data_IF_882255414364
#
_entry.id   IF_882255414364
#
_cell.length_a   1.000
_cell.length_b   1.000
_cell.length_c   1.000
_cell.angle_alpha   90.00
_cell.angle_beta   90.00
_cell.angle_gamma   90.00
#
_symmetry.space_group_name_H-M   'P 1'
#
loop_
_entity.id
_entity.type
_entity.pdbx_description
1 polymer ?
#
# COMPACT_ATOMS: atom_id res chain seq x y z
N UNK A 1 0.56 19.72 -24.62
CA UNK A 1 0.03 19.04 -23.19
C UNK A 1 0.78 16.73 -23.63
N UNK A 2 1.35 16.34 -22.93
CA UNK A 2 1.80 14.65 -23.19
C UNK A 2 0.87 13.97 -22.20
N UNK A 3 0.02 13.12 -22.73
CA UNK A 3 -0.87 12.31 -22.18
C UNK A 3 0.12 10.43 -22.49
N UNK A 4 -1.03 9.89 -21.54
CA UNK A 4 0.16 8.96 -21.16
C UNK A 4 -0.98 7.43 -21.75
N UNK A 5 -0.57 7.08 -22.38
CA UNK A 5 -1.62 5.63 -22.84
C UNK A 5 -1.65 4.39 -21.96
N UNK A 6 -2.96 4.30 -21.78
CA UNK A 6 -2.59 2.95 -20.09
C UNK A 6 -2.79 1.79 -20.79
N UNK A 7 -2.68 1.73 -22.29
CA UNK A 7 -2.77 0.16 -22.45
C UNK A 7 -1.42 -0.54 -22.16
N UNK A 8 -1.26 -1.52 -21.78
CA UNK A 8 -0.16 -2.51 -21.47
C UNK A 8 0.65 -2.89 -22.75
N UNK A 9 1.73 -2.85 -22.48
CA UNK A 9 2.31 -2.88 -23.96
C UNK A 9 2.62 -2.26 -25.15
N UNK A 10 1.93 -0.94 -25.00
CA UNK A 10 1.82 0.20 -26.09
C UNK A 10 3.88 0.11 -26.38
N UNK A 11 4.08 0.61 -27.20
CA UNK A 11 5.05 0.58 -27.58
C UNK A 11 5.80 2.09 -27.50
N UNK A 12 4.59 3.34 -28.13
CA UNK A 12 4.97 4.68 -27.87
C UNK A 12 3.38 5.17 -26.65
N UNK A 13 3.57 5.10 -25.50
CA UNK A 13 2.76 5.51 -24.77
C UNK A 13 2.40 6.96 -24.45
N UNK A 14 4.10 7.64 -24.83
CA UNK A 14 3.38 9.23 -24.74
C UNK A 14 2.80 9.61 -26.13
N UNK A 15 1.96 10.40 -26.10
CA UNK A 15 0.84 11.22 -27.13
C UNK A 15 0.98 12.89 -26.72
N UNK A 16 1.86 13.42 -27.67
CA UNK A 16 1.96 14.89 -27.54
C UNK A 16 0.83 15.78 -28.52
N UNK A 17 0.16 16.47 -27.58
CA UNK A 17 -0.87 16.99 -28.06
C UNK A 17 -0.80 18.68 -27.95
N UNK A 18 -0.14 19.57 -28.76
CA UNK A 18 -0.32 21.39 -28.47
C UNK A 18 -1.28 22.24 -28.61
N UNK A 19 -2.63 21.32 -28.67
CA UNK A 19 -4.11 21.63 -28.74
C UNK A 19 -4.92 21.87 -27.37
N UNK A 20 -4.14 20.79 -26.60
CA UNK A 20 -4.57 20.61 -25.01
C UNK A 20 -3.67 21.41 -24.06
N UNK A 21 -2.67 22.34 -24.53
CA UNK A 21 -1.66 23.22 -23.65
C UNK A 21 -2.52 24.43 -22.74
N UNK A 22 -3.95 24.82 -23.86
CA UNK A 22 -4.92 25.70 -22.93
C UNK A 22 -5.74 24.68 -21.87
N UNK A 23 -5.60 25.30 -20.46
CA UNK A 23 -6.88 24.02 -19.93
C UNK A 23 -8.33 23.90 -19.96
N UNK A 24 -8.50 25.44 -21.03
CA UNK A 24 -10.19 25.61 -21.27
C UNK A 24 -10.11 24.31 -22.34
N UNK A 25 -9.67 24.06 -23.13
CA UNK A 25 -9.62 23.61 -24.11
C UNK A 25 -9.50 22.16 -23.83
N UNK A 26 -8.71 21.58 -22.82
CA UNK A 26 -8.51 20.49 -22.06
C UNK A 26 -9.96 19.58 -21.34
N UNK A 27 -10.71 20.74 -20.61
CA UNK A 27 -11.55 20.57 -20.12
C UNK A 27 -12.60 20.22 -20.59
N UNK A 28 -12.77 20.31 -22.06
CA UNK A 28 -13.82 20.36 -23.18
C UNK A 28 -13.85 19.38 -24.13
N UNK A 29 -12.27 18.94 -24.43
CA UNK A 29 -11.94 18.46 -25.49
C UNK A 29 -13.22 17.02 -25.47
N UNK A 30 -13.86 16.43 -26.67
CA UNK A 30 -14.49 14.92 -26.17
C UNK A 30 -13.91 13.64 -25.85
N UNK A 31 -12.80 13.61 -26.70
CA UNK A 31 -11.83 12.73 -26.24
C UNK A 31 -10.49 12.61 -27.54
N UNK A 32 -9.39 11.76 -27.00
CA UNK A 32 -8.28 11.67 -27.62
C UNK A 32 -7.99 9.90 -27.76
N UNK A 33 -7.16 9.87 -28.74
CA UNK A 33 -7.00 8.18 -28.76
C UNK A 33 -5.20 8.68 -29.43
N UNK A 34 -4.36 6.90 -28.72
CA UNK A 34 -3.25 6.81 -28.82
C UNK A 34 -2.80 6.73 -30.29
N UNK A 35 -1.80 7.67 -30.65
CA UNK A 35 -1.45 7.54 -31.84
C UNK A 35 -1.00 6.65 -32.51
N UNK A 36 -0.40 5.41 -31.46
CA UNK A 36 -0.19 4.01 -32.07
C UNK A 36 -1.09 3.14 -31.55
N UNK A 37 -2.00 2.92 -30.94
CA UNK A 37 -2.59 1.69 -30.42
C UNK A 37 -4.43 1.87 -30.34
N UNK A 38 -4.72 3.27 -30.24
CA UNK A 38 -5.92 4.03 -30.80
C UNK A 38 -6.75 3.58 -29.12
N UNK A 39 -6.05 3.37 -27.92
CA UNK A 39 -6.77 3.72 -27.04
C UNK A 39 -7.39 4.88 -26.29
N UNK A 40 -7.94 4.90 -25.93
CA UNK A 40 -8.29 6.32 -25.43
C UNK A 40 -8.05 6.82 -23.97
N UNK A 41 -7.40 8.15 -24.75
CA UNK A 41 -6.32 8.72 -23.81
C UNK A 41 -7.03 9.83 -22.55
N UNK A 42 -8.54 9.80 -22.25
CA UNK A 42 -9.28 10.66 -21.30
C UNK A 42 -9.97 8.75 -20.71
N UNK A 43 -10.10 8.53 -19.49
CA UNK A 43 -10.56 7.56 -19.07
C UNK A 43 -12.12 7.82 -18.44
N UNK A 44 -13.24 7.14 -19.26
CA UNK A 44 -14.26 7.39 -18.32
C UNK A 44 -14.84 9.00 -19.02
N UNK A 45 -14.28 9.25 -20.49
CA UNK A 45 -14.52 11.15 -20.46
C UNK A 45 -14.20 11.96 -19.20
N UNK A 46 -13.39 11.71 -18.33
CA UNK A 46 -12.59 12.39 -17.17
C UNK A 46 -11.73 12.10 -16.40
N UNK A 47 -10.54 11.35 -16.61
CA UNK A 47 -9.19 10.86 -16.27
C UNK A 47 -8.52 10.95 -17.39
N UNK A 48 -7.57 11.95 -16.68
CA UNK A 48 -6.32 12.11 -18.01
C UNK A 48 -4.97 12.05 -17.19
N UNK A 49 -4.06 10.48 -18.07
CA UNK A 49 -3.42 9.68 -17.68
C UNK A 49 -1.94 10.98 -18.01
N UNK A 50 -1.35 11.46 -17.42
CA UNK A 50 0.07 12.33 -17.78
C UNK A 50 1.46 11.23 -17.67
N UNK A 51 1.25 10.64 -16.44
CA UNK A 51 2.49 10.00 -15.96
C UNK A 51 2.71 8.72 -15.38
N UNK A 52 3.56 7.29 -16.21
CA UNK A 52 3.58 6.32 -14.75
C UNK A 52 4.33 6.68 -13.79
N UNK A 53 3.72 6.09 -12.55
CA UNK A 53 4.40 6.05 -11.80
C UNK A 53 5.08 4.97 -11.03
N UNK A 54 4.22 3.98 -11.66
CA UNK A 54 4.73 2.36 -11.25
C UNK A 54 4.29 1.15 -11.69
N UNK A 55 4.81 0.21 -11.65
CA UNK A 55 4.25 -1.02 -12.41
C UNK A 55 5.05 -1.98 -11.11
N UNK A 56 4.03 -2.97 -11.05
CA UNK A 56 3.92 -3.94 -9.97
C UNK A 56 3.43 -5.07 -10.40
N UNK A 57 3.13 -6.23 -9.57
CA UNK A 57 2.77 -7.36 -9.85
C UNK A 57 1.44 -7.31 -10.30
N UNK A 58 0.32 -7.06 -9.57
CA UNK A 58 -0.88 -6.63 -9.98
C UNK A 58 -1.44 -5.48 -10.90
N UNK A 59 -0.59 -4.35 -11.58
CA UNK A 59 -0.94 -3.38 -12.48
C UNK A 59 0.26 -2.39 -12.31
N UNK A 60 -0.58 -1.63 -13.39
CA UNK A 60 0.36 0.01 -13.30
C UNK A 60 -0.36 1.51 -12.43
N UNK A 61 0.32 1.68 -12.31
CA UNK A 61 -0.31 3.05 -11.19
C UNK A 61 -0.09 4.24 -12.35
N UNK A 62 -0.43 5.83 -12.58
CA UNK A 62 -0.58 6.72 -13.35
C UNK A 62 -0.95 7.88 -12.86
N UNK A 63 0.00 8.65 -12.93
CA UNK A 63 -0.24 10.54 -12.15
C UNK A 63 -1.53 11.02 -13.35
N UNK A 64 -2.32 10.97 -13.09
CA UNK A 64 -3.25 11.88 -13.69
C UNK A 64 -4.18 12.98 -13.38
N UNK A 65 -5.15 14.12 -14.15
CA UNK A 65 -5.77 15.03 -13.85
C UNK A 65 -6.97 14.85 -13.77
N UNK A 66 -7.87 14.74 -12.95
CA UNK A 66 -8.98 14.70 -12.63
C UNK A 66 -10.29 16.25 -13.28
N UNK A 67 -10.61 16.09 -14.70
CA UNK A 67 -11.10 17.48 -15.43
C UNK A 67 -12.40 17.97 -15.22
N UNK A 68 -12.94 17.11 -14.18
CA UNK A 68 -14.58 17.32 -14.01
C UNK A 68 -14.55 18.44 -12.83
N UNK A 69 -12.93 18.62 -11.56
CA UNK A 69 -12.53 19.11 -10.38
C UNK A 69 -12.65 20.98 -11.22
N UNK A 70 -12.76 21.84 -10.77
CA UNK A 70 -12.69 23.36 -10.85
C UNK A 70 -10.89 23.17 -11.08
N UNK A 71 -10.22 23.12 -10.34
CA UNK A 71 -8.49 23.05 -10.28
C UNK A 71 -8.33 21.66 -11.06
N UNK A 72 -8.67 20.55 -11.53
CA UNK A 72 -8.21 19.77 -12.25
C UNK A 72 -7.02 19.13 -11.46
N UNK A 73 -7.75 18.40 -10.15
CA UNK A 73 -6.94 17.77 -9.06
C UNK A 73 -6.08 16.97 -9.45
N UNK A 74 -5.08 16.82 -9.03
CA UNK A 74 -4.42 15.84 -9.41
C UNK A 74 -4.93 13.95 -8.64
N UNK A 75 -4.70 12.72 -9.45
CA UNK A 75 -5.41 11.60 -8.83
C UNK A 75 -4.34 10.60 -9.31
N UNK A 76 -4.23 9.54 -8.44
CA UNK A 76 -3.69 8.33 -8.88
C UNK A 76 -4.42 7.37 -9.99
N UNK A 77 -4.55 6.99 -11.44
CA UNK A 77 -5.12 5.92 -11.76
C UNK A 77 -4.53 4.38 -11.52
N UNK A 78 -4.81 3.50 -11.18
CA UNK A 78 -4.55 2.23 -10.98
C UNK A 78 -4.96 1.26 -12.36
N UNK A 79 -4.46 0.85 -13.33
CA UNK A 79 -4.68 -0.20 -14.11
C UNK A 79 -4.77 -1.59 -13.87
N UNK A 80 -5.89 -2.17 -13.05
CA UNK A 80 -5.62 -3.92 -13.15
C UNK A 80 -4.89 -4.23 -14.14
N UNK A 81 -3.70 -4.77 -14.51
CA UNK A 81 -2.70 -5.62 -15.33
C UNK A 81 -1.51 -7.00 -14.71
N UNK A 82 -2.36 -7.87 -14.20
CA UNK A 82 -1.47 -8.44 -13.57
C UNK A 82 -0.28 -9.25 -14.26
N UNK A 83 0.56 -9.31 -13.58
CA UNK A 83 2.17 -9.82 -14.55
C UNK A 83 1.91 -11.23 -14.40
N UNK A 84 2.66 -11.47 -15.26
CA UNK A 84 2.78 -13.64 -16.15
C UNK A 84 1.58 -13.88 -16.95
N UNK A 85 2.13 -15.11 -17.04
CA UNK A 85 1.57 -16.23 -17.42
C UNK A 85 0.42 -17.08 -16.38
N UNK A 86 -0.89 -16.35 -15.68
CA UNK A 86 -1.80 -16.76 -14.59
C UNK A 86 -3.07 -17.17 -15.26
N UNK A 87 -2.93 -18.30 -14.76
CA UNK A 87 -4.46 -19.58 -15.02
C UNK A 87 -5.51 -18.48 -14.56
N UNK A 88 -6.31 -19.45 -15.55
CA UNK A 88 -8.23 -18.56 -15.22
C UNK A 88 -8.45 -18.54 -13.73
N UNK A 89 -8.04 -19.25 -12.90
CA UNK A 89 -8.33 -18.97 -11.39
C UNK A 89 -7.60 -17.69 -10.31
N UNK A 90 -5.78 -17.92 -10.94
CA UNK A 90 -5.51 -16.89 -10.79
C UNK A 90 -5.71 -15.71 -10.71
N UNK A 91 -6.14 -15.45 -12.14
CA UNK A 91 -6.58 -14.41 -12.68
C UNK A 91 -7.68 -13.69 -12.31
N UNK A 92 -8.70 -14.65 -12.00
CA UNK A 92 -10.02 -14.50 -11.12
C UNK A 92 -10.04 -13.90 -9.72
N UNK A 93 -8.87 -14.35 -9.06
CA UNK A 93 -8.37 -14.36 -7.74
C UNK A 93 -8.12 -12.50 -7.98
N UNK A 94 -6.88 -12.45 -8.68
CA UNK A 94 -6.18 -10.97 -8.77
C UNK A 94 -7.19 -10.14 -9.03
N UNK A 95 -8.06 -10.57 -9.81
CA UNK A 95 -9.24 -9.29 -10.09
C UNK A 95 -10.18 -9.24 -8.64
N UNK A 96 -10.38 -9.90 -7.94
CA UNK A 96 -11.00 -9.89 -6.62
C UNK A 96 -10.64 -9.17 -5.66
N UNK A 97 -9.09 -9.03 -5.91
CA UNK A 97 -8.07 -8.37 -4.88
C UNK A 97 -8.01 -6.79 -5.53
N UNK A 98 -7.91 -6.59 -6.57
CA UNK A 98 -8.06 -5.82 -7.31
C UNK A 98 -9.56 -4.55 -6.95
N UNK A 99 -10.64 -5.43 -6.91
CA UNK A 99 -11.71 -4.84 -6.58
C UNK A 99 -12.44 -4.87 -4.86
N UNK A 100 -11.89 -5.42 -4.46
CA UNK A 100 -11.59 -5.32 -2.89
C UNK A 100 -10.85 -4.37 -2.48
N UNK A 101 -9.89 -3.42 -3.22
CA UNK A 101 -9.23 -2.83 -2.62
C UNK A 101 -10.25 -1.40 -3.35
N UNK A 102 -11.10 -1.23 -3.85
CA UNK A 102 -11.44 -0.45 -4.27
C UNK A 102 -13.02 -0.73 -2.99
N UNK A 103 -13.58 -1.57 -2.83
CA UNK A 103 -14.34 -1.83 -1.65
C UNK A 103 -14.15 -1.25 0.09
N UNK A 104 -12.75 -1.25 0.00
CA UNK A 104 -11.96 -0.95 1.42
C UNK A 104 -12.16 0.58 0.99
N UNK A 105 -11.58 1.05 -0.03
CA UNK A 105 -11.02 2.59 -0.10
C UNK A 105 -12.61 3.14 0.08
N UNK A 106 -13.53 2.81 -0.33
CA UNK A 106 -14.66 2.90 -0.16
C UNK A 106 -15.47 3.52 0.87
N UNK A 107 -15.43 1.92 1.39
CA UNK A 107 -15.51 1.96 3.03
C UNK A 107 -14.77 2.92 3.90
N UNK A 108 -13.35 3.32 3.92
CA UNK A 108 -12.36 4.09 5.13
C UNK A 108 -11.46 4.64 4.75
N UNK A 109 -11.66 5.35 3.55
CA UNK A 109 -10.92 6.10 2.64
C UNK A 109 -11.31 7.66 3.25
N UNK A 110 -12.93 7.84 2.62
CA UNK A 110 -13.63 9.30 3.41
C UNK A 110 -13.61 9.38 4.63
N UNK A 111 -13.23 8.18 5.38
CA UNK A 111 -13.46 8.21 6.92
C UNK A 111 -12.54 8.52 7.80
N UNK A 112 -10.61 8.50 7.30
CA UNK A 112 -9.48 8.54 7.87
C UNK A 112 -8.67 9.31 7.14
N UNK A 113 -8.25 10.72 7.48
CA UNK A 113 -7.14 11.50 7.37
C UNK A 113 -6.15 10.59 6.31
N UNK A 114 -5.75 9.94 6.51
CA UNK A 114 -4.26 9.23 6.46
C UNK A 114 -4.77 7.95 5.80
N UNK A 115 -6.07 7.54 4.86
CA UNK A 115 -5.99 6.59 4.24
C UNK A 115 -6.88 7.18 2.62
N UNK A 116 -6.04 6.88 1.35
CA UNK A 116 -6.36 7.98 0.24
C UNK A 116 -7.94 7.79 0.20
N UNK A 117 -8.73 9.07 -0.38
CA UNK A 117 -10.02 8.36 -0.87
C UNK A 117 -10.50 7.62 -2.01
N UNK A 118 -11.35 7.00 -2.69
CA UNK A 118 -11.66 6.22 -3.80
C UNK A 118 -12.73 7.47 -4.22
N UNK A 119 -11.96 7.71 -5.96
CA UNK A 119 -12.63 8.76 -6.41
C UNK A 119 -13.42 7.67 -7.80
N UNK A 120 -13.29 6.50 -7.97
CA UNK A 120 -14.25 6.06 -9.02
C UNK A 120 -13.55 4.49 -8.51
N UNK A 121 -14.55 3.67 -9.82
CA UNK A 121 -14.03 2.47 -9.77
C UNK A 121 -14.67 1.86 -11.15
N UNK A 122 -14.04 1.44 -12.19
CA UNK A 122 -14.58 1.67 -13.60
C UNK A 122 -14.17 0.36 -14.43
N UNK A 123 -15.28 0.18 -15.39
CA UNK A 123 -14.18 -0.65 -16.55
C UNK A 123 -14.60 0.17 -17.82
N UNK A 124 -13.36 -0.54 -18.38
CA UNK A 124 -13.08 0.15 -20.02
C UNK A 124 -13.10 -0.70 -20.97
N UNK A 125 -14.34 -0.83 -21.70
CA UNK A 125 -14.19 -1.47 -23.09
C UNK A 125 -13.81 -0.83 -24.19
N UNK A 126 -12.74 -1.84 -25.27
CA UNK A 126 -11.89 -1.21 -26.24
C UNK A 126 -11.90 -2.20 -27.23
N UNK A 127 -11.35 -1.95 -28.56
CA UNK A 127 -11.10 -2.53 -29.48
C UNK A 127 -10.00 -2.89 -29.22
N UNK A 128 -9.58 -4.67 -29.23
CA UNK A 128 -8.48 -5.06 -29.31
C UNK A 128 -7.41 -4.71 -30.11
N UNK A 129 -6.05 -5.34 -29.97
CA UNK A 129 -5.26 -5.26 -31.60
C UNK A 129 -5.57 -6.11 -32.52
N UNK A 130 -6.22 -7.30 -31.77
CA UNK A 130 -6.50 -8.28 -32.77
C UNK A 130 -7.78 -8.05 -33.11
N UNK A 131 -7.89 -7.80 -34.77
CA UNK A 131 -9.23 -7.15 -35.46
C UNK A 131 -10.31 -8.38 -35.22
N UNK A 132 -11.22 -7.26 -34.57
CA UNK A 132 -12.56 -7.84 -34.28
C UNK A 132 -12.89 -8.47 -32.75
N UNK A 133 -11.89 -8.32 -31.71
CA UNK A 133 -11.87 -8.89 -30.42
C UNK A 133 -11.88 -7.48 -29.68
N UNK A 134 -12.81 -7.26 -28.42
CA UNK A 134 -12.54 -6.64 -27.80
C UNK A 134 -11.45 -6.73 -26.35
N UNK A 135 -11.50 -5.63 -25.75
CA UNK A 135 -10.00 -6.07 -24.57
C UNK A 135 -11.20 -4.92 -23.69
N UNK A 136 -10.90 -5.40 -22.05
CA UNK A 136 -11.46 -5.27 -21.24
C UNK A 136 -10.14 -4.88 -19.71
N UNK A 137 -10.43 -2.95 -19.68
CA UNK A 137 -9.11 -3.16 -18.69
C UNK A 137 -10.23 -2.27 -17.45
N UNK A 138 -9.75 -2.64 -15.74
CA UNK A 138 -10.85 -2.21 -14.95
C UNK A 138 -8.88 -0.82 -14.36
N UNK A 139 -10.47 -0.37 -13.78
CA UNK A 139 -9.49 1.22 -13.18
C UNK A 139 -9.64 1.28 -12.10
N UNK A 140 -8.92 1.64 -10.99
CA UNK A 140 -9.33 2.46 -9.86
C UNK A 140 -9.16 3.89 -9.77
N UNK A 141 -9.70 4.72 -9.80
CA UNK A 141 -9.25 6.23 -9.17
C UNK A 141 -9.29 6.53 -7.85
N UNK A 142 -7.67 6.67 -7.36
CA UNK A 142 -8.20 7.60 -5.61
C UNK A 142 -6.95 8.57 -5.63
N UNK A 143 -7.21 8.87 -4.49
CA UNK A 143 -6.20 10.29 -4.13
C UNK A 143 -4.95 10.06 -4.36
N UNK A 144 -4.54 11.61 -4.97
CA UNK A 144 -2.94 11.50 -5.28
C UNK A 144 -2.14 12.00 -3.55
N UNK A 145 -1.26 11.64 -2.92
CA UNK A 145 -0.48 11.98 -2.31
C UNK A 145 0.80 12.59 -2.47
N UNK A 146 0.98 13.61 -2.42
CA UNK A 146 2.11 14.55 -3.11
C UNK A 146 3.19 14.02 -1.75
N UNK A 147 4.04 13.01 -2.40
CA UNK A 147 4.85 13.03 -1.73
C UNK A 147 5.92 11.52 -1.92
N UNK A 148 6.50 10.79 -1.14
CA UNK A 148 7.35 10.28 -1.42
C UNK A 148 7.23 8.59 -0.12
N UNK A 149 7.36 7.26 -0.76
CA UNK A 149 7.24 6.30 0.28
C UNK A 149 8.29 5.97 1.17
N UNK A 150 8.26 5.41 2.20
CA UNK A 150 9.40 5.13 3.11
C UNK A 150 10.78 4.41 2.35
N UNK A 151 10.42 3.46 1.55
CA UNK A 151 11.16 2.91 0.01
C UNK A 151 12.19 4.05 -0.22
N UNK A 152 11.58 4.89 -0.92
CA UNK A 152 12.28 6.07 -1.93
C UNK A 152 13.17 6.66 -0.53
N UNK A 153 12.53 7.46 0.00
CA UNK A 153 12.39 7.93 1.51
C UNK A 153 14.44 7.48 1.94
N UNK A 154 14.50 6.10 2.12
CA UNK A 154 15.09 5.18 2.69
C UNK A 154 16.37 5.39 1.99
N UNK A 155 16.01 5.10 0.25
CA UNK A 155 16.56 4.75 -0.88
C UNK A 155 17.80 6.06 -0.54
N UNK A 156 17.19 7.15 -0.31
CA UNK A 156 17.81 8.91 -0.77
C UNK A 156 18.38 9.31 0.51
N UNK A 157 18.13 9.00 1.59
CA UNK A 157 18.67 9.57 2.90
C UNK A 157 19.80 8.21 3.98
N UNK A 158 19.21 6.99 3.48
CA UNK A 158 19.97 6.24 4.23
C UNK A 158 18.84 5.57 5.53
N UNK A 159 19.70 5.27 6.35
CA UNK A 159 18.45 4.38 7.93
C UNK A 159 18.38 5.49 8.39
N UNK A 160 17.41 5.36 8.83
CA UNK A 160 16.28 6.36 9.98
C UNK A 160 16.69 6.06 11.36
N UNK A 161 16.84 7.06 11.78
CA UNK A 161 17.28 7.14 13.72
C UNK A 161 15.78 6.79 13.88
N UNK A 162 15.82 6.17 15.54
CA UNK A 162 15.15 6.12 16.51
C UNK A 162 13.84 6.79 16.55
N UNK A 163 13.65 7.87 16.57
CA UNK A 163 13.02 9.65 16.56
C UNK A 163 12.10 9.15 15.45
N UNK A 164 12.53 8.81 14.20
CA UNK A 164 11.71 9.39 12.72
C UNK A 164 11.00 7.21 12.73
N UNK A 165 11.65 6.68 13.63
CA UNK A 165 10.72 5.23 13.47
C UNK A 165 9.56 5.47 14.68
N UNK A 166 9.56 6.39 15.81
CA UNK A 166 8.85 6.78 16.59
C UNK A 166 7.91 7.85 16.12
N UNK A 167 7.99 8.21 15.10
CA UNK A 167 7.62 9.02 14.39
C UNK A 167 6.05 8.21 13.77
N UNK A 168 7.28 7.52 12.89
CA UNK A 168 6.32 6.28 12.11
C UNK A 168 5.02 5.60 13.19
N UNK A 169 5.51 5.20 13.85
CA UNK A 169 4.91 4.28 14.82
C UNK A 169 3.23 5.44 15.24
N UNK A 170 3.85 6.52 16.23
CA UNK A 170 2.74 7.78 16.22
C UNK A 170 2.08 7.52 15.62
N UNK A 171 2.47 7.63 14.12
CA UNK A 171 1.17 8.25 12.98
C UNK A 171 0.65 7.16 11.91
N UNK A 172 1.28 5.78 12.20
CA UNK A 172 0.17 4.72 11.80
C UNK A 172 -0.48 4.01 12.71
N UNK A 173 -0.25 3.92 13.70
CA UNK A 173 -0.83 3.10 14.89
C UNK A 173 -2.43 3.39 14.95
N UNK A 174 -2.64 4.80 14.33
CA UNK A 174 -3.36 5.43 14.98
C UNK A 174 -4.08 4.52 13.13
N UNK A 175 -3.79 4.59 12.85
CA UNK A 175 -4.43 4.14 11.21
C UNK A 175 -4.47 2.78 11.13
N UNK A 176 -3.97 2.11 11.84
CA UNK A 176 -4.27 0.74 11.87
C UNK A 176 -5.70 0.58 13.24
N UNK A 177 -5.40 1.08 14.15
CA UNK A 177 -6.69 0.97 15.01
C UNK A 177 -7.97 1.17 14.59
N UNK A 178 -8.06 2.18 13.55
CA UNK A 178 -9.01 2.47 13.05
C UNK A 178 -9.46 1.53 11.65
N UNK A 179 -8.15 1.30 11.15
CA UNK A 179 -8.98 -0.28 10.05
C UNK A 179 -9.50 -1.50 11.01
N UNK A 180 -8.34 -1.93 11.68
CA UNK A 180 -9.18 -2.94 12.96
C UNK A 180 -10.40 -2.89 13.47
N UNK A 181 -10.64 -1.56 13.80
CA UNK A 181 -11.88 -1.24 14.44
C UNK A 181 -13.25 -1.69 13.58
N UNK A 182 -12.85 -1.30 12.44
CA UNK A 182 -13.88 -1.31 10.73
C UNK A 182 -13.62 -2.77 10.52
N UNK A 183 -13.16 -4.07 11.53
CA UNK A 183 -13.05 -5.60 11.31
C UNK A 183 -11.87 -6.06 9.95
N UNK A 184 -10.88 -5.25 9.48
CA UNK A 184 -10.49 -5.00 8.38
C UNK A 184 -9.26 -5.41 9.01
N UNK A 185 -7.96 -6.37 8.14
CA UNK A 185 -6.60 -6.80 8.41
C UNK A 185 -5.80 -6.24 7.12
N UNK A 186 -4.93 -4.99 7.24
CA UNK A 186 -4.15 -4.75 5.93
C UNK A 186 -3.54 -5.82 5.47
N UNK A 187 -2.82 -6.82 5.96
CA UNK A 187 -1.67 -7.77 5.50
C UNK A 187 -0.39 -7.68 4.49
N UNK A 188 -0.28 -5.72 4.42
CA UNK A 188 0.59 -5.45 3.18
C UNK A 188 1.16 -4.45 3.74
N UNK A 189 1.73 -4.36 5.44
CA UNK A 189 2.34 -3.42 5.69
C UNK A 189 4.00 -3.85 5.51
N UNK A 190 4.51 -2.45 4.73
CA UNK A 190 6.06 -2.64 4.60
C UNK A 190 6.22 -1.06 3.95
N UNK A 191 7.50 -0.58 4.02
CA UNK A 191 8.12 1.22 3.75
C UNK A 191 7.55 1.36 2.54
N UNK A 192 7.24 0.79 0.90
CA UNK A 192 6.81 1.08 -0.35
C UNK A 192 5.29 1.12 0.00
N UNK A 193 4.40 1.02 0.93
CA UNK A 193 2.96 1.49 1.13
C UNK A 193 2.54 1.95 2.25
N UNK A 194 4.37 3.00 2.92
CA UNK A 194 3.85 3.99 3.55
C UNK A 194 4.30 4.99 3.28
N UNK A 195 2.92 5.97 2.90
CA UNK A 195 3.58 7.32 1.80
C UNK A 195 3.77 8.51 2.91
N UNK A 196 4.92 9.51 2.93
CA UNK A 196 5.26 10.91 3.74
C UNK A 196 4.95 11.71 2.73
N UNK A 197 3.68 12.60 2.95
CA UNK A 197 3.27 13.64 2.34
C UNK A 197 4.31 14.57 2.40
N UNK A 198 3.97 15.63 1.33
CA UNK A 198 5.21 17.28 2.16
C UNK A 198 4.94 17.94 2.59
N UNK A 199 4.08 17.46 3.36
CA UNK A 199 3.21 18.15 4.72
C UNK A 199 4.02 17.16 6.15
N UNK A 200 4.50 16.07 5.94
CA UNK A 200 5.03 15.52 7.12
C UNK A 200 3.90 14.33 7.36
N UNK A 201 2.79 14.43 7.21
CA UNK A 201 1.71 13.19 7.29
C UNK A 201 1.92 12.08 6.77
N UNK A 202 1.77 11.36 7.33
CA UNK A 202 1.87 9.81 6.58
C UNK A 202 1.14 9.31 6.43
N UNK A 203 0.37 8.52 4.98
CA UNK A 203 -0.35 7.67 4.87
C UNK A 203 -0.47 6.42 4.00
N UNK A 204 -1.46 5.31 4.64
CA UNK A 204 -1.15 4.12 4.29
C UNK A 204 -2.09 3.90 3.14
N UNK A 205 -1.10 3.28 2.38
CA UNK A 205 -1.57 2.76 1.35
C UNK A 205 -1.98 1.50 0.37
N UNK A 206 -2.31 0.47 -0.61
CA UNK A 206 -2.45 -0.42 -1.11
C UNK A 206 -3.36 -1.50 -0.16
N UNK A 207 -4.58 -1.16 -0.35
CA UNK A 207 -5.53 -1.88 0.52
C UNK A 207 -5.84 -3.43 -0.43
N UNK A 208 -5.15 -3.50 -1.22
CA UNK A 208 -5.47 -4.99 -2.27
C UNK A 208 -5.15 -6.08 -1.79
N UNK A 209 -4.66 -6.31 -0.35
CA UNK A 209 -4.40 -7.65 0.84
C UNK A 209 -5.20 -7.44 1.72
N UNK A 210 -6.19 -6.55 1.80
CA UNK A 210 -7.21 -6.59 2.97
C UNK A 210 -7.48 -7.69 3.33
N UNK A 211 -8.30 -8.47 4.36
CA UNK A 211 -9.16 -9.60 4.13
C UNK A 211 -10.00 -8.98 5.61
N UNK A 212 -11.09 -9.18 5.88
CA UNK A 212 -12.22 -8.81 6.78
C UNK A 212 -12.41 -9.90 7.86
N UNK A 213 -12.15 -9.38 8.98
CA UNK A 213 -12.44 -10.86 9.94
C UNK A 213 -14.16 -10.62 10.38
N UNK A 214 -14.64 -11.34 9.18
CA UNK A 214 -16.35 -11.62 9.68
C UNK A 214 -16.39 -12.67 10.35
N UNK A 215 -17.27 -12.41 11.58
CA UNK A 215 -17.71 -13.25 12.69
C UNK A 215 -18.77 -14.69 11.89
N UNK A 216 -18.23 -15.09 10.64
CA UNK A 216 -19.11 -15.77 10.04
C UNK A 216 -17.95 -16.96 9.50
N UNK A 217 -18.49 -18.40 10.40
CA UNK A 217 -17.31 -19.21 10.11
C UNK A 217 -17.00 -19.72 8.54
N UNK A 218 -15.46 -19.82 8.56
CA UNK A 218 -14.88 -20.68 7.97
C UNK A 218 -15.91 -21.43 6.69
N UNK A 219 -15.42 -20.84 5.60
CA UNK A 219 -15.38 -20.99 4.45
C UNK A 219 -13.81 -21.05 3.93
N UNK A 220 -13.81 -22.38 3.69
CA UNK A 220 -12.11 -22.66 3.93
C UNK A 220 -11.78 -21.61 2.19
N UNK A 221 -11.43 -20.21 1.97
CA UNK A 221 -10.95 -20.29 1.02
C UNK A 221 -9.27 -20.00 1.31
N UNK A 222 -8.77 -20.68 0.57
CA UNK A 222 -7.14 -20.80 1.15
C UNK A 222 -6.75 -19.36 0.51
N UNK A 223 -5.70 -18.85 1.36
CA UNK A 223 -5.11 -17.89 1.35
C UNK A 223 -4.14 -17.62 0.63
N UNK A 224 -5.14 -16.58 0.01
CA UNK A 224 -3.82 -16.14 -1.44
C UNK A 224 -2.60 -15.91 -1.03
N UNK A 225 -1.26 -16.78 -1.78
CA UNK A 225 -0.56 -16.48 -0.96
C UNK A 225 0.41 -14.90 -1.35
N UNK A 226 -0.44 -14.05 -1.44
CA UNK A 226 -0.09 -12.52 -1.58
C UNK A 226 0.39 -12.01 -0.46
N UNK A 227 1.77 -11.81 -0.63
CA UNK A 227 2.03 -10.67 0.98
C UNK A 227 3.90 -10.83 0.30
N UNK A 228 4.22 -9.56 0.87
CA UNK A 228 5.67 -9.41 0.99
C UNK A 228 6.32 -10.37 1.94
N UNK A 229 7.28 -10.73 0.62
CA UNK A 229 8.26 -11.95 0.94
C UNK A 229 9.21 -11.21 2.14
N UNK A 230 9.47 -11.58 3.25
CA UNK A 230 10.04 -11.26 4.99
C UNK A 230 9.26 -10.30 5.77
N UNK A 231 8.04 -9.85 5.05
CA UNK A 231 7.10 -8.90 6.11
C UNK A 231 6.06 -9.88 6.48
N UNK A 232 5.52 -10.41 6.08
CA UNK A 232 4.60 -11.08 6.58
C UNK A 232 5.08 -11.96 7.47
N UNK A 233 4.12 -12.31 8.86
CA UNK A 233 4.35 -12.90 10.11
C UNK A 233 3.91 -14.35 9.11
N UNK A 234 4.43 -15.77 10.79
CA UNK A 234 4.57 -17.18 10.04
C UNK A 234 2.81 -17.85 9.56
N UNK A 235 2.01 -16.71 10.64
CA UNK A 235 0.61 -17.61 10.38
C UNK A 235 -0.27 -16.59 9.32
N UNK A 236 0.38 -15.68 8.56
CA UNK A 236 0.11 -14.64 7.46
C UNK A 236 0.91 -16.17 6.03
N UNK A 237 2.25 -16.52 6.33
CA UNK A 237 2.71 -17.00 4.96
C UNK A 237 1.84 -18.91 5.06
N UNK A 238 1.71 -18.87 6.31
CA UNK A 238 0.99 -20.51 6.22
C UNK A 238 -0.49 -21.17 6.07
N UNK A 239 -1.10 -19.48 5.90
CA UNK A 239 -2.60 -19.41 5.10
C UNK A 239 -3.27 -19.46 6.81
N UNK A 240 -3.07 -19.43 7.72
CA UNK A 240 -3.36 -19.49 8.75
C UNK A 240 -4.57 -18.14 9.20
N UNK A 241 -4.95 -18.27 10.71
CA UNK A 241 -6.00 -16.89 11.04
C UNK A 241 -5.18 -16.00 11.05
N UNK A 242 -5.55 -14.67 10.58
CA UNK A 242 -5.36 -13.04 10.80
C UNK A 242 -5.42 -12.63 11.75
N UNK A 243 -5.13 -11.76 12.56
CA UNK A 243 -5.64 -11.08 13.36
C UNK A 243 -4.40 -9.57 13.29
N UNK A 244 -4.94 -8.43 14.56
CA UNK A 244 -4.75 -6.96 14.56
C UNK A 244 -3.33 -7.18 14.51
N UNK A 245 -2.62 -8.04 15.25
CA UNK A 245 -1.46 -8.91 15.37
C UNK A 245 -0.36 -8.86 14.46
N UNK A 246 -1.05 -9.63 13.39
CA UNK A 246 -0.31 -9.57 12.18
C UNK A 246 0.32 -7.83 11.22
N UNK A 247 -0.83 -7.26 11.31
CA UNK A 247 -0.17 -5.75 10.89
C UNK A 247 0.96 -5.76 11.74
N UNK A 248 0.52 -5.69 13.08
CA UNK A 248 2.03 -5.10 14.15
C UNK A 248 3.09 -5.55 13.81
N UNK A 249 3.04 -7.02 13.58
CA UNK A 249 3.89 -7.64 12.99
C UNK A 249 5.08 -6.85 11.63
N UNK A 250 4.59 -7.32 10.88
CA UNK A 250 4.67 -6.68 9.60
C UNK A 250 5.46 -4.90 9.72
N UNK A 251 4.31 -4.01 10.50
CA UNK A 251 5.05 -2.89 10.94
C UNK A 251 6.32 -2.44 11.48
N UNK A 252 6.57 -3.70 12.59
CA UNK A 252 7.98 -3.70 13.41
C UNK A 252 9.02 -3.96 12.32
N UNK A 253 8.56 -4.81 11.37
CA UNK A 253 9.87 -5.92 10.47
C UNK A 253 9.62 -4.06 9.45
N UNK A 254 8.79 -3.39 9.20
CA UNK A 254 9.31 -2.33 8.57
C UNK A 254 9.94 -1.53 9.29
N UNK A 255 10.03 -1.16 10.38
CA UNK A 255 10.84 -0.34 11.50
C UNK A 255 12.06 -1.11 11.58
N UNK A 256 12.47 -2.61 10.99
CA UNK A 256 13.69 -2.86 11.37
C UNK A 256 14.51 -2.45 10.47
N UNK A 257 13.87 -2.78 8.98
CA UNK A 257 14.30 -2.48 7.97
C UNK A 257 14.79 -1.17 7.46
N UNK A 258 13.79 -0.38 8.18
CA UNK A 258 14.59 0.88 7.80
C UNK A 258 15.62 1.94 9.00
N UNK A 259 15.80 1.17 10.33
CA UNK A 259 16.51 1.34 11.28
C UNK A 259 18.00 0.61 10.68
N UNK A 260 17.80 -0.43 10.09
CA UNK A 260 19.00 -1.37 10.12
C UNK A 260 20.02 -1.40 8.42
N UNK A 261 18.70 -0.68 7.46
CA UNK A 261 19.21 -0.79 6.85
C UNK A 261 19.34 -2.05 5.94
N UNK A 262 19.10 -3.25 6.32
CA UNK A 262 19.06 -4.53 5.92
C UNK A 262 17.77 -5.23 5.58
N UNK A 263 17.47 -6.10 4.76
CA UNK A 263 16.67 -6.91 4.12
C UNK A 263 16.24 -7.74 5.02
N UNK A 264 14.95 -7.98 5.70
CA UNK A 264 14.09 -9.35 6.67
C UNK A 264 15.22 -10.15 6.35
N UNK A 265 14.97 -10.71 5.26
CA UNK A 265 15.71 -11.79 5.61
C UNK A 265 17.53 -11.94 6.01
N UNK A 266 17.87 -10.92 5.66
CA UNK A 266 19.27 -10.92 6.38
C UNK A 266 19.47 -10.46 7.71
N UNK A 267 17.60 -10.04 8.65
CA UNK A 267 17.90 -10.19 9.89
C UNK A 267 17.13 -11.23 10.84
N UNK A 268 16.47 -11.58 9.80
CA UNK A 268 15.69 -13.43 10.45
C UNK A 268 16.58 -14.49 10.44
N UNK A 269 17.06 -14.99 11.53
CA UNK A 269 17.68 -16.21 11.95
C UNK A 269 16.71 -17.33 11.75
N UNK A 270 16.41 -17.96 10.55
CA UNK A 270 15.64 -19.16 9.99
C UNK A 270 15.70 -20.70 11.20
N UNK A 271 17.26 -20.60 11.19
CA UNK A 271 17.23 -22.00 12.42
C UNK A 271 16.73 -21.89 13.59
N UNK A 272 16.96 -20.27 14.54
CA UNK A 272 16.98 -19.95 15.93
C UNK A 272 15.81 -19.43 16.02
N UNK A 273 15.04 -19.20 14.68
CA UNK A 273 13.58 -18.71 15.07
C UNK A 273 13.31 -16.82 15.38
N UNK A 274 14.63 -16.22 15.23
CA UNK A 274 14.87 -15.00 15.56
C UNK A 274 15.29 -13.82 14.65
N UNK A 275 14.70 -12.56 15.02
CA UNK A 275 15.31 -11.29 14.50
C UNK A 275 16.48 -10.95 15.22
N UNK A 276 17.87 -11.25 14.49
CA UNK A 276 19.21 -10.46 15.02
C UNK A 276 19.58 -8.88 14.26
N UNK A 277 18.90 -8.09 15.28
CA UNK A 277 18.53 -6.47 14.50
C UNK A 277 19.19 -6.13 15.14
N UNK A 278 19.33 -6.05 16.92
CA UNK A 278 20.29 -5.74 17.81
C UNK A 278 21.40 -5.38 17.24
N UNK A 279 22.22 -5.85 16.36
CA UNK A 279 23.35 -5.61 16.24
C UNK A 279 23.71 -4.41 15.19
N UNK A 280 22.98 -3.95 14.27
CA UNK A 280 22.98 -3.49 13.36
C UNK A 280 22.31 -2.07 13.60
N UNK A 281 21.48 -1.93 14.71
CA UNK A 281 21.12 -0.27 15.24
C UNK A 281 20.82 -0.05 16.55
N UNK A 282 21.08 0.83 17.28
CA UNK A 282 20.66 0.66 18.66
C UNK A 282 19.69 1.90 19.04
N UNK A 283 19.09 1.59 19.74
CA UNK A 283 17.55 2.14 19.77
C UNK A 283 17.76 2.48 21.52
N UNK A 284 16.85 2.94 22.06
CA UNK A 284 16.16 3.04 23.48
C UNK A 284 15.62 1.54 23.45
N UNK A 285 16.41 1.09 25.39
CA UNK A 285 15.93 -0.34 26.05
C UNK A 285 14.25 -0.49 25.37
N UNK A 286 13.29 0.79 25.55
CA UNK A 286 12.14 1.16 25.92
C UNK A 286 11.76 0.43 24.02
N UNK A 287 12.17 1.18 22.86
CA UNK A 287 11.44 0.99 21.65
C UNK A 287 12.02 -0.51 21.32
N UNK A 288 13.53 -0.80 21.60
CA UNK A 288 13.82 -2.28 21.48
C UNK A 288 12.94 -3.20 21.66
N UNK A 289 12.28 -3.36 23.13
CA UNK A 289 11.60 -4.46 24.01
C UNK A 289 10.31 -4.01 23.61
N UNK A 290 9.80 -3.00 23.00
CA UNK A 290 8.94 -2.72 22.01
C UNK A 290 8.16 -3.73 20.22
N UNK A 291 8.95 -3.69 19.99
CA UNK A 291 9.69 -3.97 18.49
C UNK A 291 9.93 -5.85 19.21
N UNK A 292 10.61 -5.82 19.76
CA UNK A 292 10.81 -7.48 20.15
C UNK A 292 9.63 -8.50 19.82
N UNK A 293 8.93 -7.34 21.08
CA UNK A 293 7.54 -8.29 21.28
C UNK A 293 6.61 -7.72 19.98
N UNK A 294 6.33 -6.69 19.44
CA UNK A 294 5.63 -7.29 18.33
C UNK A 294 6.21 -8.51 16.86
N UNK A 295 7.53 -8.82 17.08
CA UNK A 295 8.25 -9.50 16.44
C UNK A 295 7.98 -11.00 16.72
N UNK A 296 7.30 -11.19 17.80
CA UNK A 296 7.08 -12.72 18.60
C UNK A 296 6.41 -13.48 17.28
N UNK A 297 7.16 -14.87 17.54
CA UNK A 297 6.50 -15.69 16.11
C UNK A 297 4.77 -16.06 16.29
N UNK A 298 4.69 -15.93 17.63
CA UNK A 298 2.88 -16.82 17.79
C UNK A 298 2.18 -15.57 18.21
N UNK A 299 1.28 -15.14 17.70
CA UNK A 299 0.28 -13.82 18.18
C UNK A 299 -0.20 -13.60 18.91
N UNK A 300 -0.43 -14.24 19.80
CA UNK A 300 -0.88 -14.53 21.13
C UNK A 300 -0.13 -13.87 22.55
N UNK A 301 1.42 -13.73 22.00
CA UNK A 301 2.47 -13.06 22.59
C UNK A 301 2.36 -11.81 22.39
N UNK A 302 2.44 -11.34 21.33
CA UNK A 302 2.54 -9.93 20.98
C UNK A 302 1.37 -9.07 21.72
N UNK A 303 1.02 -7.80 20.96
CA UNK A 303 0.53 -6.67 21.33
C UNK A 303 -0.68 -6.94 20.69
N UNK A 304 -1.67 -7.10 21.26
CA UNK A 304 -3.37 -7.55 20.11
C UNK A 304 -3.80 -6.44 19.64
N UNK A 305 -3.46 -5.26 20.24
CA UNK A 305 -3.99 -4.11 18.82
C UNK A 305 -3.26 -3.16 19.13
N UNK A 306 -3.41 -2.25 18.15
CA UNK A 306 -2.20 -0.77 17.93
C UNK A 306 -2.54 0.18 19.35
N UNK A 307 -3.61 -0.18 19.90
CA UNK A 307 -3.64 0.59 21.79
C UNK A 307 -2.77 0.09 22.40
N UNK A 308 -2.21 -1.01 22.28
CA UNK A 308 -1.45 -1.79 24.03
C UNK A 308 -0.08 -1.37 23.21
N UNK A 309 0.29 -1.00 21.97
CA UNK A 309 1.65 -0.70 20.80
C UNK A 309 1.59 0.79 21.65
N UNK A 310 0.50 1.73 21.24
CA UNK A 310 0.62 2.95 21.35
C UNK A 310 1.04 3.79 23.36
N UNK A 311 -0.08 2.34 23.84
CA UNK A 311 0.02 2.60 25.00
C UNK A 311 1.76 2.29 25.76
N UNK A 312 2.43 1.43 25.35
CA UNK A 312 3.38 1.13 25.57
C UNK A 312 4.55 2.42 24.83
N UNK A 313 4.22 2.66 23.97
CA UNK A 313 5.00 3.75 24.07
C UNK A 313 5.16 5.17 24.58
N UNK A 314 4.28 5.08 25.65
CA UNK A 314 3.83 6.98 26.70
C UNK A 314 3.78 6.31 27.86
N UNK A 315 4.14 5.31 28.60
CA UNK A 315 4.27 4.84 29.77
C UNK A 315 5.46 5.27 29.82
N UNK A 316 6.01 6.24 31.48
CA UNK A 316 7.38 6.02 32.01
C UNK A 316 8.09 4.84 31.99
N UNK A 317 9.37 4.91 32.15
CA UNK A 317 10.10 3.76 31.52
C UNK A 317 9.88 3.11 33.27
N UNK A 318 9.73 1.78 33.66
CA UNK A 318 9.72 0.99 34.72
C UNK A 318 11.07 1.68 35.72
N UNK A 319 10.56 2.49 36.70
CA UNK A 319 11.05 2.52 38.27
C UNK A 319 12.51 1.44 38.09
N UNK A 320 13.62 1.88 38.51
CA UNK A 320 14.68 1.28 38.63
C UNK A 320 14.32 0.27 39.74
N UNK A 321 14.60 -1.07 39.58
CA UNK A 321 15.03 -2.17 41.03
C UNK A 321 14.91 -0.98 42.54
N UNK A 322 14.24 -0.82 43.72
CA UNK A 322 14.45 -0.65 44.33
C UNK A 322 15.78 -1.55 45.17
N UNK A 323 16.64 -1.36 45.44
CA UNK A 323 17.71 -1.74 46.10
C UNK A 323 17.55 -1.86 47.47
N UNK A 324 16.83 -2.97 48.01
CA UNK A 324 17.16 -3.20 49.33
C UNK A 324 18.27 -3.45 49.77
N UNK A 325 19.09 -2.44 50.83
CA UNK A 325 20.29 -2.46 51.43
C UNK A 325 19.23 -3.71 52.81
N UNK A 326 20.09 -4.45 52.33
CA UNK A 326 20.02 -5.43 54.00
C UNK A 326 21.43 -5.30 54.93
#
# INVERSE_FOLDING_TARGET
MELYCTRPACPRPLNLFSDLDDPATLKRVPQKYCTTCGMPLILADRYIPLKLLGQGGFGAAFLARDRYTPTMRQCVVKLFQPSGNLNPQQLQTAQNLFEREAEVLEELGNQHPQIPDLFAFFQLTVPSLQPGKQEQFFYLVQEFINGENLEEEFTKNGKFSEAQILEILQQILPVLQFVHAHGSIHRDIKPSNIMRSRKGALFLLDFGAVKQVTKVAASSASSTGIYSMGYAPPEQMSGGQIYPSTDLYALAVTCLTLLTGKQPNELFDTYNNQWNWRTYAQVSPRLANILDRMLLSSPNQRYHSADEVLAALTLPPPAPPVQTTA
#
